data_IF_250324543088
#
_entry.id   IF_250324543088
#
_cell.length_a   1.000
_cell.length_b   1.000
_cell.length_c   1.000
_cell.angle_alpha   90.00
_cell.angle_beta   90.00
_cell.angle_gamma   90.00
#
_symmetry.space_group_name_H-M   'P 1'
#
loop_
_entity.id
_entity.type
_entity.pdbx_description
1 polymer ?
#
# COMPACT_ATOMS: atom_id res chain seq x y z
N UNK A 1 24.53 -5.97 -10.96
CA UNK A 1 23.52 -6.33 -10.49
C UNK A 1 22.68 -7.06 -11.32
N UNK A 2 21.87 -7.99 -10.89
CA UNK A 2 20.85 -8.80 -11.89
C UNK A 2 19.65 -8.65 -11.15
N UNK A 3 18.27 -8.24 -12.10
CA UNK A 3 17.27 -7.96 -11.48
C UNK A 3 16.61 -9.61 -11.15
N UNK A 4 16.38 -9.79 -9.45
CA UNK A 4 15.83 -10.89 -9.22
C UNK A 4 13.97 -11.15 -8.85
N UNK A 5 13.67 -10.12 -9.42
CA UNK A 5 11.87 -10.32 -9.40
C UNK A 5 11.38 -8.93 -9.92
N UNK A 6 10.32 -8.77 -10.66
CA UNK A 6 9.31 -7.33 -11.10
C UNK A 6 7.74 -7.74 -10.40
N UNK A 7 7.43 -6.73 -9.73
CA UNK A 7 5.75 -6.67 -9.55
C UNK A 7 5.30 -5.75 -9.86
N UNK A 8 3.83 -5.63 -10.46
CA UNK A 8 3.08 -4.92 -10.93
C UNK A 8 1.88 -4.51 -10.03
N UNK A 9 1.49 -3.47 -9.74
CA UNK A 9 0.37 -3.36 -8.82
C UNK A 9 -0.86 -3.29 -9.14
N UNK A 10 -0.73 -3.23 -10.72
CA UNK A 10 -2.08 -3.13 -11.58
C UNK A 10 -2.09 -1.79 -11.87
N UNK A 11 -2.18 -0.36 -11.08
CA UNK A 11 -2.37 0.85 -10.90
C UNK A 11 -1.74 1.45 -12.77
N UNK A 12 -3.02 1.05 -13.44
CA UNK A 12 -2.38 1.89 -14.66
C UNK A 12 -4.18 2.85 -15.29
N UNK A 13 -3.48 4.12 -15.48
CA UNK A 13 -4.45 5.15 -15.97
C UNK A 13 -4.67 4.64 -16.95
N UNK A 14 -6.28 4.39 -16.85
CA UNK A 14 -8.04 4.39 -18.17
C UNK A 14 -7.62 5.29 -18.70
N UNK A 15 -8.32 5.45 -19.99
CA UNK A 15 -9.09 6.93 -20.70
C UNK A 15 -10.02 7.21 -19.62
N UNK A 16 -10.94 6.11 -19.28
CA UNK A 16 -11.98 6.72 -18.39
C UNK A 16 -11.83 7.45 -17.11
N UNK A 17 -10.45 7.13 -16.59
CA UNK A 17 -10.22 7.99 -15.13
C UNK A 17 -9.71 9.52 -15.75
N UNK A 18 -10.16 10.07 -14.43
CA UNK A 18 -10.56 11.54 -14.13
C UNK A 18 -9.31 11.99 -13.49
N UNK A 19 -8.31 11.48 -13.19
CA UNK A 19 -7.23 11.92 -11.70
C UNK A 19 -5.99 11.02 -13.12
N UNK A 20 -4.74 12.01 -12.33
CA UNK A 20 -4.05 10.98 -12.78
C UNK A 20 -3.54 9.88 -11.42
N UNK A 21 -2.34 8.86 -11.80
CA UNK A 21 -2.19 8.03 -10.61
C UNK A 21 -0.22 8.09 -10.64
N UNK A 22 -0.06 8.42 -9.50
CA UNK A 22 1.74 7.94 -9.61
C UNK A 22 1.92 7.52 -8.48
N UNK A 23 2.92 6.79 -8.29
CA UNK A 23 3.87 5.85 -7.71
C UNK A 23 4.56 6.51 -6.84
N UNK A 24 4.54 7.29 -6.03
CA UNK A 24 5.14 7.65 -5.08
C UNK A 24 5.67 7.31 -3.70
N UNK A 25 5.27 5.66 -3.91
CA UNK A 25 5.73 4.54 -2.57
C UNK A 25 7.30 4.49 -2.65
N UNK A 26 7.86 4.48 -1.45
CA UNK A 26 9.04 3.92 -1.06
C UNK A 26 8.58 2.46 -0.24
N UNK A 27 8.50 1.39 -0.58
CA UNK A 27 8.44 0.30 -0.39
C UNK A 27 9.27 0.05 0.84
N UNK A 28 8.37 -0.60 2.46
CA UNK A 28 8.79 -0.45 3.98
C UNK A 28 9.06 -2.16 3.88
N UNK A 29 10.56 -2.47 3.84
CA UNK A 29 10.43 -3.92 4.38
C UNK A 29 10.80 -4.29 5.94
N UNK A 30 10.03 -5.65 6.57
CA UNK A 30 10.11 -5.38 8.06
C UNK A 30 9.94 -7.53 7.78
N UNK A 31 11.43 -7.62 8.43
CA UNK A 31 11.71 -9.32 8.24
C UNK A 31 11.86 -9.54 6.91
N UNK A 32 11.17 -10.62 6.53
CA UNK A 32 10.92 -11.14 5.07
C UNK A 32 9.68 -10.40 4.02
N UNK A 33 8.46 -9.68 4.84
CA UNK A 33 7.98 -9.27 3.85
C UNK A 33 8.44 -7.62 3.77
N UNK A 34 7.88 -7.44 1.96
CA UNK A 34 8.00 -6.00 1.34
C UNK A 34 6.45 -5.49 1.56
N UNK A 35 6.46 -4.32 2.30
CA UNK A 35 4.69 -3.68 2.60
C UNK A 35 4.89 -2.49 1.24
N UNK A 36 3.75 -2.95 0.41
CA UNK A 36 3.53 -1.96 -1.00
C UNK A 36 2.42 -1.13 -1.18
N UNK A 37 2.08 0.52 -0.45
CA UNK A 37 0.87 1.18 -0.83
C UNK A 37 0.85 1.21 -2.35
N UNK A 38 -0.38 1.28 -3.42
CA UNK A 38 -0.68 1.04 -4.79
C UNK A 38 -0.97 2.54 -4.80
N UNK A 39 -0.98 3.02 -6.06
CA UNK A 39 -2.07 4.43 -5.89
C UNK A 39 -2.87 4.10 -6.28
N UNK A 40 -3.73 3.40 -6.12
CA UNK A 40 -4.99 2.75 -5.85
C UNK A 40 -5.80 3.00 -4.22
N UNK A 41 -4.68 3.09 -3.23
CA UNK A 41 -4.11 2.95 -1.98
C UNK A 41 -4.59 2.13 -1.32
N UNK A 42 -4.44 0.87 -1.96
CA UNK A 42 -4.53 -1.08 -1.58
C UNK A 42 -3.36 -0.78 -0.76
N UNK A 43 -2.87 -1.66 -0.30
CA UNK A 43 -1.93 -2.41 0.61
C UNK A 43 -1.22 -3.81 0.04
N UNK A 44 -0.22 -4.21 -0.61
CA UNK A 44 0.46 -5.70 -0.92
C UNK A 44 1.85 -5.92 0.17
N UNK A 45 1.29 -7.07 0.67
CA UNK A 45 2.33 -7.64 1.13
C UNK A 45 3.26 -8.67 0.46
N UNK A 46 4.27 -8.57 -0.07
CA UNK A 46 5.08 -9.60 -0.44
C UNK A 46 6.09 -10.53 -0.01
N UNK A 47 6.46 -11.53 -0.56
CA UNK A 47 7.64 -11.94 -0.29
C UNK A 47 8.99 -11.30 -0.59
N UNK A 48 10.14 -10.96 0.45
CA UNK A 48 11.23 -10.02 -0.14
C UNK A 48 12.26 -10.78 -0.86
N UNK A 49 12.18 -12.05 -0.93
CA UNK A 49 12.62 -12.66 -1.95
C UNK A 49 12.11 -13.14 -3.10
N UNK A 50 10.72 -13.58 -3.54
CA UNK A 50 10.47 -13.96 -4.39
C UNK A 50 9.73 -12.77 -5.04
N UNK A 51 9.23 -12.02 -4.66
CA UNK A 51 7.77 -10.95 -5.30
C UNK A 51 6.69 -11.29 -5.36
N UNK A 52 6.88 -12.54 -4.33
CA UNK A 52 5.01 -13.38 -3.96
C UNK A 52 4.16 -12.54 -3.38
N UNK A 53 3.21 -12.40 -3.75
CA UNK A 53 1.71 -11.68 -2.80
C UNK A 53 1.57 -12.48 -1.71
N UNK A 54 1.54 -12.23 -0.60
CA UNK A 54 1.35 -12.60 0.78
C UNK A 54 0.28 -12.87 1.49
N UNK A 55 -0.06 -11.42 0.82
CA UNK A 55 -1.73 -10.98 1.16
C UNK A 55 -1.95 -9.41 0.20
N UNK A 56 -3.23 -8.91 0.21
CA UNK A 56 -3.47 -7.56 -0.52
C UNK A 56 -4.68 -7.00 0.54
N UNK A 57 -4.62 -6.09 0.67
CA UNK A 57 -6.15 -5.39 1.16
C UNK A 57 -6.07 -4.18 0.63
N UNK A 58 -7.60 -4.29 -0.17
CA UNK A 58 -8.57 -3.06 -0.33
C UNK A 58 -9.31 -2.40 0.99
N UNK A 59 -8.84 -1.16 1.05
CA UNK A 59 -9.38 -0.28 2.30
C UNK A 59 -10.97 -0.04 1.55
N UNK A 60 -11.54 -0.29 0.32
CA UNK A 60 -12.74 0.64 -0.70
C UNK A 60 -12.37 1.83 -0.30
N UNK A 61 -11.24 2.52 -1.07
CA UNK A 61 -11.63 3.78 -0.95
C UNK A 61 -12.74 4.59 -1.59
N UNK A 62 -13.29 5.74 -1.15
CA UNK A 62 -14.61 6.28 -2.03
C UNK A 62 -14.01 6.67 -3.27
N UNK A 63 -14.36 6.51 -4.21
CA UNK A 63 -14.10 6.68 -5.67
C UNK A 63 -14.32 8.73 -6.01
N UNK A 64 -15.06 9.01 -5.15
CA UNK A 64 -15.34 10.44 -5.36
C UNK A 64 -14.46 11.15 -4.47
N UNK A 65 -13.97 10.63 -3.61
CA UNK A 65 -12.81 11.17 -2.76
C UNK A 65 -11.23 11.09 -3.53
N UNK A 66 -11.19 9.81 -4.56
CA UNK A 66 -9.91 9.92 -5.37
C UNK A 66 -10.50 11.11 -6.66
N UNK A 67 -11.43 11.06 -7.19
CA UNK A 67 -11.97 12.07 -8.57
C UNK A 67 -11.81 13.28 -8.02
N UNK A 68 -12.02 14.04 -6.26
CA UNK A 68 -11.83 15.41 -6.54
C UNK A 68 -10.30 15.77 -6.02
N UNK A 69 -9.60 14.47 -6.35
CA UNK A 69 -7.85 14.76 -6.53
C UNK A 69 -7.69 14.82 -7.63
N UNK A 70 -6.51 15.86 -7.95
CA UNK A 70 -5.57 15.75 -9.65
C UNK A 70 -5.13 14.40 -9.69
N UNK A 71 -4.89 13.77 -8.62
CA UNK A 71 -3.78 12.58 -8.55
C UNK A 71 -3.91 11.81 -7.53
N UNK A 72 -4.12 10.68 -7.88
CA UNK A 72 -4.37 9.39 -7.10
C UNK A 72 -3.04 9.10 -6.42
N UNK A 73 -2.79 8.72 -5.30
CA UNK A 73 -1.36 8.88 -4.63
C UNK A 73 -1.40 7.27 -3.51
N UNK A 74 -0.10 7.28 -3.41
CA UNK A 74 0.08 6.69 -2.25
C UNK A 74 1.94 6.95 -1.76
N UNK A 75 2.03 7.36 -0.47
CA UNK A 75 3.59 7.54 -0.38
C UNK A 75 4.28 6.72 0.84
N UNK A 76 3.60 5.47 0.85
CA UNK A 76 4.15 4.35 1.58
C UNK A 76 3.57 3.68 2.92
N UNK A 77 4.24 3.43 3.65
CA UNK A 77 3.05 2.65 4.97
C UNK A 77 4.38 3.37 5.96
N UNK A 78 3.33 2.69 7.39
CA UNK A 78 3.87 2.98 8.37
C UNK A 78 3.97 1.32 9.50
N UNK A 79 4.84 0.68 10.07
CA UNK A 79 5.22 -0.24 10.63
C UNK A 79 4.54 0.21 12.60
N UNK A 80 4.18 -0.81 13.39
CA UNK A 80 4.14 -0.58 14.12
C UNK A 80 3.94 -2.10 15.24
N UNK A 81 4.85 -1.99 15.60
CA UNK A 81 5.03 -3.06 17.01
C UNK A 81 5.06 -2.76 18.23
N UNK A 82 3.74 -3.38 18.99
CA UNK A 82 3.11 -3.13 20.09
C UNK A 82 4.27 -3.84 21.44
N UNK A 83 4.63 -3.16 22.23
CA UNK A 83 5.30 -3.68 23.41
C UNK A 83 4.33 -4.07 24.19
N UNK A 84 5.16 -5.48 25.15
CA UNK A 84 4.74 -6.65 25.69
C UNK A 84 4.44 -6.06 26.76
N UNK A 85 3.52 -6.69 27.64
CA UNK A 85 2.22 -7.68 27.42
C UNK A 85 1.15 -7.40 26.39
N UNK A 86 0.65 -6.04 26.36
CA UNK A 86 -0.44 -5.70 25.08
C UNK A 86 -0.59 -6.16 24.20
N UNK A 87 -1.47 -7.44 24.31
CA UNK A 87 -1.29 -7.81 23.03
C UNK A 87 -2.83 -8.57 22.79
N UNK A 88 -3.28 -8.03 21.73
CA UNK A 88 -4.73 -8.56 20.92
C UNK A 88 -4.08 -8.54 19.28
N UNK A 89 -3.33 -7.00 19.36
CA UNK A 89 -2.32 -6.95 17.83
C UNK A 89 -1.33 -6.09 18.15
N UNK A 90 -0.41 -7.40 17.78
CA UNK A 90 0.88 -7.54 17.94
C UNK A 90 2.27 -6.54 16.77
N UNK A 91 1.74 -6.46 15.77
CA UNK A 91 2.13 -5.31 14.61
C UNK A 91 0.83 -4.75 14.18
N UNK A 92 1.33 -3.88 13.14
CA UNK A 92 0.56 -3.55 12.32
C UNK A 92 1.10 -2.71 11.40
N UNK A 93 0.26 -2.90 10.12
CA UNK A 93 0.94 -1.90 9.19
C UNK A 93 -0.29 -0.92 9.16
N UNK A 94 0.17 0.38 8.95
CA UNK A 94 -0.54 2.11 8.83
C UNK A 94 -0.80 2.65 7.92
N UNK A 95 -1.36 3.30 7.50
CA UNK A 95 -1.33 4.18 6.02
C UNK A 95 -2.71 4.99 6.24
N UNK A 96 -2.48 6.39 5.29
CA UNK A 96 -3.64 6.99 5.00
C UNK A 96 -4.48 7.06 3.74
N UNK A 97 -5.84 7.13 3.59
CA UNK A 97 -6.32 7.29 2.52
C UNK A 97 -6.64 8.63 2.14
N UNK A 98 -6.79 9.04 1.10
CA UNK A 98 -7.54 10.33 0.22
C UNK A 98 -9.14 11.10 0.81
N UNK A 99 -9.56 9.47 1.47
CA UNK A 99 -11.47 9.76 1.90
C UNK A 99 -10.98 10.22 3.55
N UNK A 100 -9.76 10.27 3.62
CA UNK A 100 -9.36 11.07 5.22
C UNK A 100 -9.49 9.58 5.92
N UNK A 101 -9.26 8.51 6.06
CA UNK A 101 -9.14 7.31 6.69
C UNK A 101 -8.20 6.93 7.00
N UNK A 102 -7.53 6.56 8.80
CA UNK A 102 -6.63 5.67 9.17
C UNK A 102 -6.76 4.40 8.66
N UNK A 103 -5.83 3.87 8.08
CA UNK A 103 -6.46 2.14 8.31
C UNK A 103 -5.05 1.25 8.52
N UNK A 104 -5.36 0.39 9.46
CA UNK A 104 -4.54 -0.61 9.62
C UNK A 104 -5.07 -2.28 9.35
N UNK A 105 -4.02 -3.09 8.96
CA UNK A 105 -3.76 -4.13 8.53
C UNK A 105 -2.59 -5.14 9.46
#
# INVERSE_FOLDING_TARGET
>A
MVKLWEFHTGDFKTPDDKYAQAGENTPLKVGNTLYICTSSQQVVALDAATGQEKWFFDPQVDPEAQFNNDTSICRGVAYYAAPQPLAEWKTRIIWGTMDRRSCSA
#
